data_IF_844608996203
#
_entry.id   IF_844608996203
#
_cell.length_a   1.000
_cell.length_b   1.000
_cell.length_c   1.000
_cell.angle_alpha   90.00
_cell.angle_beta   90.00
_cell.angle_gamma   90.00
#
_symmetry.space_group_name_H-M   'P 1'
#
loop_
_entity.id
_entity.type
_entity.pdbx_description
1 polymer ?
#
# COMPACT_ATOMS: atom_id res chain seq x y z
N UNK A 1 15.64 1.81 49.03
CA UNK A 1 15.07 2.13 47.99
C UNK A 1 15.09 1.73 46.70
N UNK A 2 15.40 1.52 45.44
CA UNK A 2 16.32 1.32 44.50
C UNK A 2 15.17 2.42 43.60
N UNK A 3 15.87 3.65 43.33
CA UNK A 3 14.68 4.18 42.67
C UNK A 3 15.22 3.66 40.99
N UNK A 4 14.29 2.97 40.75
CA UNK A 4 13.85 2.60 39.33
C UNK A 4 13.87 3.98 38.65
N UNK A 5 14.17 3.62 36.94
CA UNK A 5 13.86 4.81 36.21
C UNK A 5 12.43 4.29 35.70
N UNK A 6 11.20 5.25 35.09
CA UNK A 6 9.94 5.40 34.59
C UNK A 6 10.12 4.83 33.25
N UNK A 7 8.83 4.14 32.65
CA UNK A 7 8.91 3.14 31.77
C UNK A 7 9.00 4.06 30.68
N UNK A 8 8.30 5.29 30.85
CA UNK A 8 8.52 5.98 29.69
C UNK A 8 10.07 6.83 29.29
N UNK A 9 10.88 6.73 30.02
CA UNK A 9 12.29 7.20 30.80
C UNK A 9 12.52 6.26 29.59
N UNK A 10 13.02 4.59 29.82
CA UNK A 10 13.32 3.47 29.28
C UNK A 10 13.02 3.43 27.62
N UNK A 11 11.32 3.70 27.47
CA UNK A 11 11.15 3.89 26.29
C UNK A 11 11.64 4.63 25.37
N UNK A 12 11.49 6.31 25.98
CA UNK A 12 12.62 6.58 25.54
C UNK A 12 14.25 6.42 24.77
N UNK A 13 14.68 5.93 26.06
CA UNK A 13 16.52 5.23 25.93
C UNK A 13 16.44 4.46 24.83
N UNK A 14 15.31 3.43 24.53
CA UNK A 14 15.24 1.94 24.11
C UNK A 14 14.88 2.62 22.49
N UNK A 15 14.15 3.44 22.27
CA UNK A 15 13.75 4.17 20.58
C UNK A 15 15.02 4.59 20.16
N UNK A 16 16.27 4.80 21.10
CA UNK A 16 17.23 5.13 20.00
C UNK A 16 18.91 4.12 19.64
N UNK A 17 18.18 2.99 20.20
CA UNK A 17 18.64 1.85 20.13
C UNK A 17 18.75 0.56 18.61
N UNK A 18 19.55 0.12 18.30
CA UNK A 18 19.32 -0.82 17.10
C UNK A 18 18.68 -2.19 17.52
N UNK A 19 17.75 -2.64 16.66
CA UNK A 19 17.07 -3.59 16.84
C UNK A 19 17.91 -4.33 17.43
N UNK A 20 19.61 -4.71 16.84
CA UNK A 20 19.99 -5.64 17.44
C UNK A 20 20.33 -5.97 18.89
N UNK A 21 20.62 -4.61 19.42
CA UNK A 21 21.11 -4.10 20.73
C UNK A 21 19.58 -4.83 21.58
N UNK A 22 18.42 -3.69 21.09
CA UNK A 22 17.25 -3.89 21.91
C UNK A 22 17.00 -5.57 21.78
N UNK A 23 17.67 -6.75 21.09
CA UNK A 23 17.25 -8.51 20.99
C UNK A 23 18.24 -8.62 22.03
N UNK A 24 18.99 -7.91 22.99
CA UNK A 24 19.88 -7.97 23.85
C UNK A 24 19.06 -7.80 25.10
N UNK A 25 18.55 -6.13 25.23
CA UNK A 25 17.73 -6.04 26.09
C UNK A 25 16.95 -6.99 26.27
N UNK A 26 16.29 -7.48 25.48
CA UNK A 26 15.07 -8.41 25.77
C UNK A 26 15.42 -9.36 27.04
N UNK A 27 16.84 -9.79 27.04
CA UNK A 27 17.29 -10.79 27.90
C UNK A 27 17.61 -10.49 29.67
N UNK A 28 17.90 -9.43 29.16
CA UNK A 28 18.35 -8.38 30.84
C UNK A 28 17.34 -8.95 31.61
N UNK A 29 16.35 -8.16 31.53
CA UNK A 29 15.08 -8.27 32.55
C UNK A 29 13.50 -8.39 32.14
N UNK A 30 12.51 -8.64 32.82
CA UNK A 30 11.29 -9.00 32.77
C UNK A 30 10.61 -7.28 32.12
N UNK A 31 11.18 -6.48 32.86
CA UNK A 31 10.84 -4.99 32.36
C UNK A 31 11.45 -4.56 31.29
N UNK A 32 12.27 -4.73 31.30
CA UNK A 32 13.43 -4.38 30.07
C UNK A 32 12.77 -4.78 28.91
N UNK A 33 12.47 -6.65 28.62
CA UNK A 33 12.01 -7.61 27.67
C UNK A 33 10.66 -6.71 27.35
N UNK A 34 9.24 -6.31 28.20
CA UNK A 34 8.35 -5.08 27.89
C UNK A 34 8.60 -4.04 27.26
N UNK A 35 9.17 -3.28 27.82
CA UNK A 35 9.63 -2.12 26.58
C UNK A 35 10.32 -2.22 25.70
N UNK A 36 11.18 -3.30 25.30
CA UNK A 36 12.02 -3.55 24.09
C UNK A 36 11.24 -4.41 23.06
N UNK A 37 10.07 -5.38 23.37
CA UNK A 37 9.26 -5.79 22.72
C UNK A 37 8.42 -4.95 21.98
N UNK A 38 8.49 -3.91 22.58
CA UNK A 38 6.74 -2.62 22.61
C UNK A 38 7.12 -2.01 21.53
N UNK A 39 8.79 -1.93 21.46
CA UNK A 39 9.84 -0.68 20.11
C UNK A 39 9.70 -2.08 19.09
N UNK A 40 9.93 -3.24 19.40
CA UNK A 40 10.84 -4.02 18.23
C UNK A 40 9.35 -3.98 17.14
N UNK A 41 7.72 -4.92 18.28
CA UNK A 41 6.91 -5.01 17.50
C UNK A 41 5.65 -4.00 17.13
N UNK A 42 6.39 -2.17 17.68
CA UNK A 42 5.37 -0.97 17.23
C UNK A 42 5.10 -1.46 15.54
N UNK A 43 6.04 -1.28 15.12
CA UNK A 43 6.38 -1.09 13.38
C UNK A 43 7.00 -2.52 12.75
N UNK A 44 6.62 -3.44 12.00
CA UNK A 44 6.89 -4.68 11.52
C UNK A 44 7.22 -4.15 10.27
N UNK A 45 8.50 -3.95 9.30
CA UNK A 45 8.68 -4.39 8.21
C UNK A 45 9.35 -5.58 7.70
N UNK A 46 8.78 -6.13 6.44
CA UNK A 46 9.38 -7.68 5.97
C UNK A 46 9.79 -7.25 4.51
N UNK A 47 10.66 -7.56 4.22
CA UNK A 47 11.24 -7.60 2.93
C UNK A 47 11.76 -9.07 2.48
N UNK A 48 11.22 -9.82 1.28
CA UNK A 48 11.61 -11.22 1.00
C UNK A 48 11.55 -11.34 -0.31
N UNK A 49 12.44 -12.09 -0.66
CA UNK A 49 12.89 -12.23 -2.03
C UNK A 49 12.49 -13.66 -2.31
N UNK A 50 11.75 -14.14 -3.23
CA UNK A 50 10.86 -15.68 -3.41
C UNK A 50 11.46 -16.11 -4.52
N UNK A 51 12.61 -16.78 -4.90
CA UNK A 51 13.07 -17.53 -5.50
C UNK A 51 12.16 -18.46 -6.53
N UNK A 52 12.57 -18.86 -7.57
CA UNK A 52 11.57 -20.59 -8.06
C UNK A 52 12.14 -21.41 -6.91
N UNK A 53 13.57 -21.29 -6.67
CA UNK A 53 14.07 -22.53 -5.93
C UNK A 53 13.57 -22.41 -4.69
N UNK A 54 13.08 -21.27 -3.86
CA UNK A 54 12.69 -20.94 -2.74
C UNK A 54 11.13 -19.92 -2.79
N UNK A 55 10.16 -20.73 -2.70
CA UNK A 55 9.18 -19.72 -3.20
C UNK A 55 8.52 -19.47 -1.82
N UNK A 56 8.56 -20.01 -0.69
CA UNK A 56 8.17 -19.95 0.71
C UNK A 56 8.99 -18.39 1.62
N UNK A 57 7.93 -17.35 2.10
CA UNK A 57 8.30 -16.61 2.49
C UNK A 57 8.47 -16.64 4.04
N UNK A 58 9.67 -17.38 4.46
CA UNK A 58 9.58 -17.78 5.88
C UNK A 58 9.84 -16.30 6.86
N UNK A 59 10.06 -15.53 6.44
CA UNK A 59 10.23 -14.52 7.61
C UNK A 59 8.69 -13.78 8.03
N UNK A 60 8.19 -13.73 7.11
CA UNK A 60 6.62 -13.69 7.05
C UNK A 60 6.10 -14.41 7.66
N UNK A 61 6.28 -15.74 7.90
CA UNK A 61 5.21 -16.74 8.28
C UNK A 61 5.88 -16.65 9.22
N UNK A 62 6.99 -16.46 9.99
CA UNK A 62 7.54 -16.71 11.22
C UNK A 62 6.93 -15.54 12.44
N UNK A 63 6.84 -14.26 11.22
CA UNK A 63 6.48 -13.17 12.04
C UNK A 63 5.10 -13.08 12.42
N UNK A 64 4.36 -13.48 11.30
CA UNK A 64 2.53 -13.79 12.16
C UNK A 64 2.70 -15.25 12.80
N UNK A 65 2.93 -16.19 12.60
CA UNK A 65 2.93 -16.97 13.80
C UNK A 65 3.78 -16.93 14.77
N UNK A 66 4.37 -16.16 15.49
CA UNK A 66 4.95 -15.06 16.58
C UNK A 66 3.88 -14.29 16.85
N UNK A 67 3.14 -13.55 16.47
CA UNK A 67 1.73 -12.80 16.49
C UNK A 67 1.16 -14.06 17.08
N UNK A 68 0.43 -14.81 16.31
CA UNK A 68 -0.55 -15.72 16.92
C UNK A 68 -0.47 -15.99 18.04
N UNK A 69 1.28 -17.03 18.40
CA UNK A 69 1.48 -17.51 19.56
C UNK A 69 1.83 -16.32 20.53
N UNK A 70 1.99 -14.94 20.49
CA UNK A 70 2.41 -14.41 21.53
C UNK A 70 1.34 -12.84 21.28
N UNK A 71 0.10 -13.32 21.94
CA UNK A 71 -1.05 -12.24 21.18
C UNK A 71 -1.23 -11.20 22.16
N UNK A 72 -0.41 -10.81 23.37
CA UNK A 72 0.13 -10.23 23.83
C UNK A 72 0.58 -8.73 22.64
N UNK A 73 1.51 -9.53 21.95
CA UNK A 73 1.82 -8.39 20.47
C UNK A 73 0.91 -7.98 19.78
N UNK A 74 -0.28 -7.88 19.29
CA UNK A 74 -1.51 -7.91 18.95
C UNK A 74 -1.89 -6.21 19.69
N UNK A 75 -1.39 -5.76 20.80
CA UNK A 75 -1.77 -5.07 21.48
C UNK A 75 -0.50 -3.72 21.56
N UNK A 76 0.54 -4.12 20.88
CA UNK A 76 1.55 -3.06 20.65
C UNK A 76 1.88 -3.09 19.32
N UNK A 77 1.73 -3.90 18.12
CA UNK A 77 1.44 -3.77 16.84
C UNK A 77 0.65 -2.45 15.96
N UNK A 78 1.13 -1.43 15.29
CA UNK A 78 0.46 -0.41 15.12
C UNK A 78 0.91 -0.12 13.15
N UNK A 79 2.02 -0.82 12.70
CA UNK A 79 2.36 -0.45 11.32
C UNK A 79 2.93 -2.15 11.72
N UNK A 80 1.99 -2.49 9.75
CA UNK A 80 2.73 -3.36 9.34
C UNK A 80 3.03 -3.43 7.66
N UNK A 81 4.19 -3.47 7.02
CA UNK A 81 4.91 -3.64 5.71
C UNK A 81 4.96 -5.11 5.28
N UNK A 82 4.65 -5.41 4.62
CA UNK A 82 5.16 -7.02 3.69
C UNK A 82 4.92 -6.54 2.30
N UNK A 83 6.72 -7.03 2.25
CA UNK A 83 6.99 -6.63 0.73
C UNK A 83 7.70 -8.13 -0.24
N UNK A 84 6.97 -8.62 -0.81
CA UNK A 84 7.76 -9.85 -1.56
C UNK A 84 8.23 -9.64 -3.16
N UNK A 85 8.90 -10.26 -3.26
CA UNK A 85 9.82 -10.16 -4.72
C UNK A 85 9.69 -11.12 -4.98
N UNK A 86 8.84 -11.29 -6.09
CA UNK A 86 8.75 -12.82 -6.92
C UNK A 86 9.94 -12.23 -7.63
N UNK A 87 10.86 -13.40 -8.48
CA UNK A 87 11.10 -13.66 -9.75
C UNK A 87 10.43 -13.53 -11.24
N UNK A 88 10.83 -12.82 -12.03
CA UNK A 88 9.88 -12.53 -13.52
C UNK A 88 9.48 -14.16 -13.69
N UNK A 89 8.13 -14.02 -14.23
CA UNK A 89 6.90 -15.29 -14.84
C UNK A 89 6.36 -15.82 -14.83
N UNK A 90 5.63 -16.79 -14.92
CA UNK A 90 4.25 -18.06 -14.02
C UNK A 90 4.06 -17.62 -12.72
N UNK A 91 3.02 -17.37 -12.37
CA UNK A 91 2.80 -17.49 -10.61
C UNK A 91 2.25 -18.91 -10.23
N UNK A 92 2.02 -19.88 -10.78
CA UNK A 92 1.24 -20.99 -10.72
C UNK A 92 2.39 -21.73 -9.80
N UNK A 93 3.54 -21.63 -10.10
CA UNK A 93 4.45 -22.17 -9.33
C UNK A 93 4.44 -21.84 -7.57
N UNK A 94 4.34 -20.39 -7.37
CA UNK A 94 3.62 -19.86 -6.22
C UNK A 94 2.91 -20.22 -5.35
N UNK A 95 1.67 -20.67 -6.45
CA UNK A 95 0.34 -20.37 -5.46
C UNK A 95 0.37 -21.49 -4.57
N UNK A 96 0.64 -22.84 -4.68
CA UNK A 96 0.71 -24.07 -4.04
C UNK A 96 1.28 -23.86 -2.62
N UNK A 97 2.09 -23.16 -2.24
CA UNK A 97 3.08 -22.74 -1.10
C UNK A 97 2.16 -21.12 -0.34
N UNK A 98 1.57 -20.46 -1.22
CA UNK A 98 1.31 -18.95 -0.70
C UNK A 98 -0.23 -19.38 0.06
N UNK A 99 -1.10 -20.48 -0.06
CA UNK A 99 -1.98 -20.43 0.23
C UNK A 99 -2.32 -20.54 1.94
N UNK A 100 -1.81 -21.58 2.31
CA UNK A 100 -1.44 -21.56 3.94
C UNK A 100 -1.03 -20.34 4.78
N UNK A 101 0.45 -20.04 4.18
CA UNK A 101 0.98 -19.23 4.35
C UNK A 101 -0.61 -17.31 4.56
N UNK A 102 -1.20 -17.25 2.93
CA UNK A 102 -2.20 -15.94 3.72
C UNK A 102 -3.10 -16.27 4.07
N UNK A 103 -3.24 -17.85 5.01
CA UNK A 103 -3.98 -17.91 5.96
C UNK A 103 -3.59 -17.43 7.60
N UNK A 104 -2.21 -17.79 7.18
CA UNK A 104 -1.78 -17.30 8.56
C UNK A 104 -1.35 -15.95 9.09
N UNK A 105 -1.72 -15.56 7.60
CA UNK A 105 -1.61 -13.85 7.76
C UNK A 105 -2.88 -13.00 8.20
N UNK A 106 -4.15 -13.91 7.45
CA UNK A 106 -5.05 -13.53 7.88
C UNK A 106 -5.37 -13.60 9.13
N UNK A 107 -5.20 -14.67 9.98
CA UNK A 107 -5.48 -15.13 11.49
C UNK A 107 -4.84 -13.92 12.17
N UNK A 108 -3.47 -13.90 12.04
CA UNK A 108 -3.02 -12.66 12.66
C UNK A 108 -2.97 -11.57 12.45
N UNK A 109 -3.83 -10.84 11.29
CA UNK A 109 -4.29 -9.89 11.04
C UNK A 109 -6.11 -9.08 11.55
N UNK A 110 -6.81 -10.50 12.06
CA UNK A 110 -7.83 -10.05 12.65
C UNK A 110 -7.61 -9.80 13.80
N UNK A 111 -6.06 -10.09 14.87
CA UNK A 111 -5.75 -9.80 16.32
C UNK A 111 -5.33 -8.24 15.85
N UNK A 112 -4.81 -7.88 15.13
CA UNK A 112 -4.13 -5.90 14.86
C UNK A 112 -5.45 -5.19 15.49
N UNK A 113 -6.23 -5.29 15.82
CA UNK A 113 -7.02 -3.78 15.84
C UNK A 113 -7.00 -3.33 16.17
N UNK A 114 -5.46 -2.95 16.28
CA UNK A 114 -4.70 -1.04 16.64
C UNK A 114 -3.77 -1.00 15.62
N UNK A 115 -4.11 -1.57 14.25
CA UNK A 115 -3.35 -1.27 13.49
C UNK A 115 -3.68 -0.04 12.58
N UNK A 116 -2.54 0.71 12.78
CA UNK A 116 -2.59 2.17 11.84
C UNK A 116 -2.47 2.62 10.47
N UNK A 117 -1.37 1.30 10.35
CA UNK A 117 -0.91 1.41 8.67
C UNK A 117 -0.73 -0.05 8.43
N UNK A 118 -1.46 -0.34 7.07
CA UNK A 118 -0.72 -1.91 6.74
C UNK A 118 -0.62 -1.88 5.47
N UNK A 119 0.76 -2.14 4.98
CA UNK A 119 0.83 -2.10 3.52
C UNK A 119 1.44 -3.70 2.81
N UNK A 120 0.68 -4.47 1.88
CA UNK A 120 1.08 -5.61 1.74
C UNK A 120 1.34 -5.62 -0.10
N UNK A 121 2.37 -5.61 -0.33
CA UNK A 121 3.09 -5.73 -1.35
C UNK A 121 3.71 -7.08 -2.17
N UNK A 122 2.40 -8.24 -2.49
CA UNK A 122 2.92 -9.82 -2.52
C UNK A 122 3.31 -10.13 -3.53
N UNK A 123 3.65 -9.29 -4.91
CA UNK A 123 4.21 -9.26 -5.94
C UNK A 123 3.73 -11.07 -6.54
N UNK A 124 2.71 -11.44 -6.51
CA UNK A 124 1.87 -12.15 -7.02
C UNK A 124 0.44 -12.00 -8.12
N UNK A 125 1.16 -10.83 -8.76
CA UNK A 125 0.19 -10.01 -9.43
C UNK A 125 0.24 -11.09 -11.04
N UNK A 126 -0.98 -11.75 -11.13
CA UNK A 126 -1.61 -12.66 -12.16
C UNK A 126 -2.17 -13.79 -11.67
N UNK A 127 -1.75 -14.05 -9.87
CA UNK A 127 -2.32 -15.37 -9.38
C UNK A 127 -3.33 -15.21 -9.06
N UNK A 128 -4.21 -16.26 -8.97
CA UNK A 128 -5.73 -16.40 -8.02
C UNK A 128 -6.08 -16.06 -6.62
N UNK A 129 -4.87 -15.44 -6.51
CA UNK A 129 -4.95 -14.82 -4.86
C UNK A 129 -6.25 -13.86 -5.00
N UNK A 130 -7.26 -13.86 -4.29
CA UNK A 130 -8.24 -12.75 -3.61
C UNK A 130 -7.34 -11.83 -2.47
N UNK A 131 -8.07 -10.46 -2.53
CA UNK A 131 -7.73 -9.62 -1.67
C UNK A 131 -9.07 -10.84 -0.17
N UNK A 132 -9.88 -11.01 -0.80
CA UNK A 132 -10.83 -11.50 0.11
C UNK A 132 -10.15 -12.61 1.75
N UNK A 133 -8.84 -13.60 0.85
CA UNK A 133 -8.47 -14.51 1.56
C UNK A 133 -7.65 -13.81 3.03
N UNK A 134 -6.86 -12.71 2.39
CA UNK A 134 -6.13 -12.26 3.10
C UNK A 134 -6.63 -11.41 4.23
N UNK A 135 -8.02 -10.27 4.10
CA UNK A 135 -8.69 -9.32 4.68
C UNK A 135 -9.51 -9.77 5.39
N UNK A 136 -10.76 -11.00 5.18
CA UNK A 136 -11.58 -11.45 5.55
C UNK A 136 -12.07 -11.44 7.20
N UNK A 137 -12.91 -10.71 7.77
CA UNK A 137 -13.38 -10.98 9.04
C UNK A 137 -12.26 -10.10 9.67
N UNK A 138 -11.31 -9.36 8.74
CA UNK A 138 -10.54 -8.07 9.61
C UNK A 138 -10.82 -6.80 9.92
N UNK A 139 -11.13 -6.20 11.01
CA UNK A 139 -11.34 -4.75 11.57
C UNK A 139 -10.12 -4.04 11.89
N UNK A 140 -10.34 -2.87 11.42
CA UNK A 140 -9.18 -2.14 11.82
C UNK A 140 -9.75 -0.48 11.90
N UNK A 141 -10.71 0.30 13.19
CA UNK A 141 -11.05 1.10 13.11
C UNK A 141 -9.96 2.37 13.14
N UNK A 142 -9.06 2.05 13.60
CA UNK A 142 -7.84 3.19 13.55
C UNK A 142 -6.86 3.05 12.30
N UNK A 143 -7.14 1.88 11.44
CA UNK A 143 -6.14 2.26 9.62
C UNK A 143 -6.76 3.52 9.16
N UNK A 144 -5.10 4.29 9.05
CA UNK A 144 -5.52 5.20 8.37
C UNK A 144 -4.73 5.35 6.90
N UNK A 145 -3.86 4.34 7.10
CA UNK A 145 -2.82 3.97 5.83
C UNK A 145 -3.29 2.53 5.21
N UNK A 146 -3.55 2.88 4.14
CA UNK A 146 -4.10 1.09 3.74
C UNK A 146 -3.26 1.12 2.28
N UNK A 147 -2.25 0.33 2.10
CA UNK A 147 -1.61 -0.04 0.55
C UNK A 147 -1.84 -1.61 0.19
N UNK A 148 -2.49 -1.91 -0.64
CA UNK A 148 -2.24 -3.04 -1.32
C UNK A 148 -1.92 -3.09 -2.84
N UNK A 149 -0.65 -4.25 -3.51
CA UNK A 149 -0.36 -4.13 -4.29
C UNK A 149 0.48 -5.37 -4.63
N UNK A 150 0.19 -6.23 -5.79
CA UNK A 150 1.08 -7.03 -6.14
C UNK A 150 -0.10 -8.25 -5.50
N UNK A 151 -1.44 -8.26 -6.17
CA UNK A 151 -2.33 -9.17 -5.88
C UNK A 151 -3.13 -9.06 -7.07
N UNK A 152 -4.11 -9.82 -7.99
CA UNK A 152 -5.13 -9.59 -8.52
C UNK A 152 -4.60 -9.66 -10.36
N UNK A 153 -5.13 -9.27 -11.21
CA UNK A 153 -4.73 -9.34 -12.99
C UNK A 153 -3.42 -8.06 -12.98
N UNK A 154 -3.53 -6.87 -12.47
CA UNK A 154 -2.82 -5.99 -12.43
C UNK A 154 -2.75 -5.80 -14.20
N UNK A 155 -1.72 -5.52 -14.77
CA UNK A 155 -1.41 -4.92 -16.10
C UNK A 155 -1.98 -6.25 -16.84
N UNK A 156 -2.05 -7.37 -16.39
CA UNK A 156 -2.24 -9.06 -17.73
C UNK A 156 -3.77 -8.51 -18.22
N UNK A 157 -3.84 -8.98 -19.72
CA UNK A 157 -4.92 -8.72 -20.66
C UNK A 157 -6.07 -9.51 -19.31
N UNK A 158 -6.87 -8.87 -19.64
CA UNK A 158 -8.53 -9.78 -19.00
C UNK A 158 -8.43 -11.46 -19.69
N UNK A 159 -8.34 -11.78 -20.82
CA UNK A 159 -8.31 -13.22 -20.97
C UNK A 159 -7.09 -13.82 -20.51
N UNK A 160 -6.15 -13.14 -19.99
CA UNK A 160 -5.05 -14.03 -19.32
C UNK A 160 -5.96 -14.06 -17.91
N UNK A 161 -6.59 -14.19 -17.11
CA UNK A 161 -7.53 -13.87 -16.02
C UNK A 161 -8.76 -13.96 -16.01
N UNK A 162 -9.11 -15.03 -16.31
CA UNK A 162 -10.93 -15.31 -16.59
C UNK A 162 -11.95 -15.24 -15.51
N UNK A 163 -11.33 -15.32 -13.81
CA UNK A 163 -11.78 -15.42 -12.82
C UNK A 163 -11.53 -13.70 -12.39
N UNK A 164 -12.53 -12.95 -12.39
CA UNK A 164 -12.25 -11.27 -11.84
C UNK A 164 -12.01 -11.60 -10.42
N UNK A 165 -10.80 -11.36 -9.48
CA UNK A 165 -10.99 -11.24 -8.64
C UNK A 165 -12.01 -10.27 -7.44
N UNK A 166 -12.39 -11.03 -6.63
CA UNK A 166 -13.83 -10.50 -5.44
C UNK A 166 -12.91 -8.75 -5.31
N UNK A 167 -13.99 -7.85 -5.70
CA UNK A 167 -13.33 -6.69 -5.63
C UNK A 167 -13.50 -6.21 -4.02
N UNK A 168 -12.62 -5.45 -3.75
CA UNK A 168 -11.94 -4.74 -2.24
C UNK A 168 -13.22 -3.73 -1.66
N UNK A 169 -14.18 -3.28 -2.35
CA UNK A 169 -14.81 -2.57 -2.12
C UNK A 169 -15.61 -3.00 -0.40
N UNK A 170 -16.05 -3.73 -0.17
CA UNK A 170 -16.27 -4.69 0.94
C UNK A 170 -15.61 -4.52 2.33
N UNK A 171 -14.37 -4.05 2.17
CA UNK A 171 -13.33 -3.69 3.00
C UNK A 171 -13.46 -2.03 3.63
N UNK A 172 -12.76 -1.68 2.28
CA UNK A 172 -12.75 -0.45 1.94
C UNK A 172 -14.18 0.30 2.68
N UNK A 173 -15.19 0.06 2.19
CA UNK A 173 -16.83 0.80 3.08
C UNK A 173 -16.99 0.12 4.60
N UNK A 174 -15.95 -0.99 5.11
CA UNK A 174 -16.06 -1.08 6.37
C UNK A 174 -14.98 -0.38 7.29
N UNK A 175 -14.04 0.50 6.70
CA UNK A 175 -12.40 1.06 7.06
C UNK A 175 -12.95 2.77 6.66
N UNK A 176 -13.65 3.17 7.58
CA UNK A 176 -13.92 4.70 7.34
C UNK A 176 -12.69 5.44 8.09
N UNK A 177 -11.69 4.84 8.39
CA UNK A 177 -11.04 5.39 9.20
C UNK A 177 -9.52 6.15 7.52
N UNK A 178 -9.51 4.74 6.92
CA UNK A 178 -8.16 5.28 6.32
C UNK A 178 -8.25 6.68 5.27
N UNK A 179 -7.18 7.47 5.63
CA UNK A 179 -6.86 8.92 5.51
C UNK A 179 -6.14 8.37 4.06
N UNK A 180 -5.11 7.54 3.43
CA UNK A 180 -3.67 7.42 2.46
C UNK A 180 -4.19 5.78 2.31
N UNK A 181 -4.69 6.09 0.77
CA UNK A 181 -5.07 4.79 0.04
C UNK A 181 -4.36 4.46 -1.44
N UNK A 182 -3.42 3.14 -1.41
CA UNK A 182 -2.65 2.92 -2.14
C UNK A 182 -3.24 1.70 -2.93
N UNK A 183 -3.63 1.86 -3.99
CA UNK A 183 -4.32 0.68 -4.92
C UNK A 183 -3.57 0.73 -6.38
N UNK A 184 -1.80 0.23 -6.41
CA UNK A 184 -1.18 0.28 -7.71
C UNK A 184 -1.10 -0.57 -8.48
N UNK A 185 -1.90 -2.06 -8.35
CA UNK A 185 -2.02 -2.66 -9.65
C UNK A 185 -3.80 -2.53 -9.63
N UNK A 186 -4.32 -2.01 -8.49
CA UNK A 186 -5.52 -1.94 -9.01
C UNK A 186 -6.03 -0.60 -10.62
N UNK A 187 -6.44 -1.05 -11.63
CA UNK A 187 -6.81 -1.33 -12.82
C UNK A 187 -8.22 -1.16 -13.15
N UNK A 188 -9.32 -1.91 -12.28
CA UNK A 188 -10.41 -1.43 -12.04
C UNK A 188 -11.73 -0.48 -11.57
N UNK A 189 -12.71 -0.28 -11.90
CA UNK A 189 -13.23 0.35 -11.35
C UNK A 189 -14.09 0.08 -9.95
N UNK A 190 -14.12 0.72 -9.10
CA UNK A 190 -14.46 0.73 -7.47
C UNK A 190 -15.83 1.33 -7.85
N UNK A 191 -16.72 0.23 -7.49
CA UNK A 191 -18.20 0.72 -6.70
C UNK A 191 -18.74 1.13 -5.00
N UNK A 192 -17.46 2.09 -4.97
CA UNK A 192 -17.58 3.22 -3.57
C UNK A 192 -19.35 4.07 -3.69
N UNK A 193 -19.66 3.87 -2.38
CA UNK A 193 -20.60 4.62 -2.08
C UNK A 193 -20.17 5.83 -1.39
N UNK A 194 -20.53 7.44 -1.75
CA UNK A 194 -20.20 8.55 -2.36
C UNK A 194 -19.69 8.46 0.07
N UNK A 195 -20.65 8.13 0.70
CA UNK A 195 -20.11 7.68 2.72
C UNK A 195 -19.04 6.94 2.74
N UNK A 196 -18.05 6.31 1.62
CA UNK A 196 -17.35 5.74 2.29
C UNK A 196 -15.94 6.14 1.98
N UNK A 197 -15.20 5.88 3.33
CA UNK A 197 -14.05 6.79 3.25
C UNK A 197 -14.09 8.17 3.21
N UNK A 198 -14.92 8.68 4.39
CA UNK A 198 -15.08 10.28 4.46
C UNK A 198 -13.73 11.28 4.06
N UNK A 199 -13.30 10.69 5.37
CA UNK A 199 -11.60 11.33 5.43
C UNK A 199 -10.72 11.29 4.28
N UNK A 200 -10.92 10.65 3.21
CA UNK A 200 -9.58 10.24 2.22
C UNK A 200 -9.13 11.52 1.87
N UNK A 201 -7.39 11.86 2.25
CA UNK A 201 -6.85 13.18 1.83
C UNK A 201 -5.80 12.38 0.90
N UNK A 202 -5.47 11.52 0.57
CA UNK A 202 -4.65 11.17 -0.18
C UNK A 202 -5.16 9.48 -1.26
N UNK A 203 -4.53 9.38 -2.40
CA UNK A 203 -4.75 8.53 -3.01
C UNK A 203 -3.56 8.20 -4.20
N UNK A 204 -3.37 6.54 -4.30
CA UNK A 204 -2.37 6.65 -5.01
C UNK A 204 -3.02 5.46 -6.34
N UNK A 205 -2.95 5.32 -7.17
CA UNK A 205 -3.51 4.18 -8.23
C UNK A 205 -3.60 5.03 -9.31
N UNK A 206 -4.32 3.79 -10.27
CA UNK A 206 -4.48 3.93 -11.47
C UNK A 206 -5.96 5.23 -12.06
N UNK A 207 -5.69 5.52 -12.80
CA UNK A 207 -6.45 7.17 -13.65
C UNK A 207 -8.05 6.24 -13.89
N UNK A 208 -8.64 5.16 -13.88
CA UNK A 208 -9.31 4.38 -13.85
C UNK A 208 -10.17 4.55 -12.34
N UNK A 209 -9.03 3.63 -11.56
CA UNK A 209 -9.64 3.86 -10.33
C UNK A 209 -9.49 5.16 -9.39
N UNK A 210 -8.90 5.92 -9.59
CA UNK A 210 -9.02 7.55 -9.15
C UNK A 210 -10.19 7.70 -8.85
N UNK A 211 -10.53 7.80 -11.08
CA UNK A 211 -11.95 8.71 -11.13
C UNK A 211 -13.04 7.92 -10.74
N UNK A 212 -13.07 6.33 -9.74
CA UNK A 212 -14.17 5.80 -9.93
C UNK A 212 -13.92 6.05 -7.52
N UNK A 213 -12.77 6.26 -7.54
CA UNK A 213 -12.75 6.52 -5.64
C UNK A 213 -12.74 8.13 -5.62
N UNK A 214 -12.36 9.15 -6.23
CA UNK A 214 -12.03 10.54 -5.72
C UNK A 214 -13.52 11.24 -5.27
N UNK A 215 -14.56 10.78 -6.44
CA UNK A 215 -15.91 11.60 -6.32
C UNK A 215 -16.44 12.22 -4.93
N UNK A 216 -16.57 13.15 -4.63
CA UNK A 216 -17.34 13.56 -3.68
C UNK A 216 -16.40 13.10 -2.01
N UNK A 217 -15.26 12.92 -2.41
CA UNK A 217 -13.87 12.87 -1.27
C UNK A 217 -12.92 13.85 -1.17
N UNK A 218 -12.86 13.98 -0.11
CA UNK A 218 -11.70 15.12 0.32
C UNK A 218 -9.90 15.24 -0.41
N UNK A 219 -9.76 14.71 -1.21
CA UNK A 219 -8.48 13.88 -1.53
C UNK A 219 -7.77 15.14 -1.97
N UNK A 220 -6.61 15.91 -1.56
CA UNK A 220 -5.80 16.83 -2.10
C UNK A 220 -4.48 16.10 -2.37
N UNK A 221 -4.22 14.97 -2.41
CA UNK A 221 -2.58 14.45 -2.74
C UNK A 221 -3.35 13.11 -3.45
N UNK A 222 -2.90 13.83 -4.73
CA UNK A 222 -3.18 12.28 -6.11
C UNK A 222 -1.85 12.02 -6.59
N UNK A 223 -1.75 10.56 -6.41
CA UNK A 223 -0.33 9.73 -7.47
C UNK A 223 -0.85 9.10 -8.06
N UNK A 224 -0.77 9.39 -9.54
CA UNK A 224 -1.16 8.12 -10.75
C UNK A 224 0.10 7.05 -10.85
N UNK A 225 -0.46 6.14 -11.43
CA UNK A 225 0.06 5.19 -11.58
C UNK A 225 -0.03 4.53 -13.22
N UNK A 226 0.90 3.66 -13.57
CA UNK A 226 0.58 2.80 -14.54
C UNK A 226 0.90 3.07 -16.19
N UNK A 227 0.48 2.57 -17.28
CA UNK A 227 1.23 2.95 -18.62
C UNK A 227 -0.15 3.19 -19.41
N UNK A 228 -1.70 2.93 -18.69
CA UNK A 228 -2.99 3.33 -19.33
C UNK A 228 -2.88 4.83 -19.62
N UNK A 229 -3.86 4.97 -20.57
CA UNK A 229 -3.59 6.42 -21.49
C UNK A 229 -4.96 6.77 -20.03
N UNK A 230 -4.68 7.82 -19.72
CA UNK A 230 -5.69 9.10 -18.80
C UNK A 230 -6.43 9.96 -19.74
N UNK A 231 -7.83 8.81 -20.03
CA UNK A 231 -8.98 9.72 -20.55
C UNK A 231 -9.57 11.24 -20.42
N UNK A 232 -9.95 11.99 -20.75
CA UNK A 232 -10.93 13.21 -20.47
C UNK A 232 -11.99 12.87 -19.30
N UNK A 233 -12.46 11.67 -19.57
CA UNK A 233 -13.78 11.51 -18.73
C UNK A 233 -12.86 10.90 -17.24
N UNK A 234 -12.03 10.39 -17.36
CA UNK A 234 -11.54 10.51 -15.99
C UNK A 234 -10.75 11.27 -15.00
N UNK A 235 -10.50 12.40 -16.14
CA UNK A 235 -10.22 13.42 -15.04
C UNK A 235 -11.23 14.39 -14.81
N UNK A 236 -12.55 14.58 -15.64
CA UNK A 236 -13.66 14.99 -15.06
C UNK A 236 -14.13 14.51 -14.22
N UNK A 237 -13.66 13.15 -13.64
CA UNK A 237 -14.55 12.37 -12.76
C UNK A 237 -13.73 12.44 -11.70
N UNK A 238 -12.10 12.65 -12.00
CA UNK A 238 -11.32 13.08 -10.72
C UNK A 238 -11.53 14.53 -10.07
N UNK A 239 -11.95 15.18 -10.81
CA UNK A 239 -12.18 16.79 -10.96
C UNK A 239 -13.17 17.10 -9.76
N UNK A 240 -14.06 16.25 -9.68
CA UNK A 240 -15.37 16.00 -8.93
C UNK A 240 -14.71 15.59 -7.39
N UNK A 241 -13.72 15.20 -6.90
CA UNK A 241 -12.83 15.53 -5.71
C UNK A 241 -14.00 16.86 -4.72
N UNK A 242 -14.23 16.12 -3.57
CA UNK A 242 -14.98 17.44 -2.67
C UNK A 242 -13.87 18.28 -2.38
N UNK A 243 -12.36 18.21 -2.20
CA UNK A 243 -11.40 18.74 -2.25
C UNK A 243 -10.78 18.89 -3.53
N UNK A 244 -9.79 20.17 -3.82
CA UNK A 244 -8.67 20.56 -4.98
C UNK A 244 -7.82 19.95 -4.56
N UNK A 245 -7.37 18.75 -5.55
CA UNK A 245 -6.08 18.46 -5.78
C UNK A 245 -4.69 19.31 -5.96
N UNK A 246 -3.82 19.31 -4.75
CA UNK A 246 -3.15 20.06 -4.60
C UNK A 246 -1.57 19.90 -4.66
N UNK A 247 -1.29 18.81 -4.53
CA UNK A 247 -0.25 17.90 -5.17
C UNK A 247 -0.61 16.68 -5.92
N UNK A 248 0.33 16.59 -6.78
CA UNK A 248 -0.15 15.92 -8.26
C UNK A 248 1.68 14.91 -8.55
N UNK A 249 1.70 13.77 -8.31
CA UNK A 249 2.44 12.61 -8.48
C UNK A 249 2.75 12.03 -9.82
N UNK A 250 2.87 12.11 -10.74
CA UNK A 250 2.91 11.29 -11.97
C UNK A 250 4.03 10.79 -12.59
N UNK A 251 5.44 10.35 -11.65
CA UNK A 251 6.43 10.36 -11.81
C UNK A 251 6.41 8.58 -12.29
N UNK A 252 5.33 8.23 -11.63
CA UNK A 252 5.15 6.82 -12.19
C UNK A 252 4.32 6.56 -13.41
N UNK A 253 4.24 7.09 -14.35
CA UNK A 253 3.46 7.30 -15.62
C UNK A 253 4.14 7.55 -16.47
N UNK A 254 3.79 7.20 -17.50
CA UNK A 254 4.56 8.36 -19.38
C UNK A 254 3.80 9.06 -18.96
N UNK A 255 4.19 10.27 -19.07
CA UNK A 255 3.30 12.24 -19.03
C UNK A 255 3.74 12.47 -20.72
N UNK A 256 2.65 12.98 -21.27
CA UNK A 256 2.88 13.77 -22.31
C UNK A 256 2.51 15.00 -22.22
N UNK A 257 2.74 15.88 -23.39
CA UNK A 257 2.50 16.89 -23.24
C UNK A 257 1.21 17.45 -23.40
N UNK A 258 0.13 16.66 -24.11
CA UNK A 258 -1.20 16.50 -24.23
C UNK A 258 -1.97 16.17 -22.82
N UNK A 259 -1.20 14.81 -22.04
CA UNK A 259 -2.01 14.98 -20.93
C UNK A 259 -1.77 16.09 -20.26
N UNK A 260 -0.55 16.81 -19.87
CA UNK A 260 -0.53 18.23 -19.23
C UNK A 260 -1.33 18.82 -19.21
N UNK A 261 -1.96 19.41 -20.72
CA UNK A 261 -3.11 20.29 -21.26
C UNK A 261 -3.86 19.50 -20.33
N UNK A 262 -4.61 18.44 -20.80
CA UNK A 262 -5.38 17.82 -20.39
C UNK A 262 -6.01 17.83 -18.95
N UNK A 263 -4.52 17.47 -18.24
CA UNK A 263 -4.67 18.17 -16.31
C UNK A 263 -4.82 19.11 -16.04
N UNK A 264 -4.19 20.43 -16.83
CA UNK A 264 -4.57 21.43 -16.51
C UNK A 264 -5.92 21.89 -16.77
N UNK A 265 -6.09 21.39 -17.34
CA UNK A 265 -8.26 21.80 -18.09
C UNK A 265 -9.26 21.37 -16.83
N UNK A 266 -8.46 19.88 -16.23
CA UNK A 266 -9.95 19.53 -15.50
C UNK A 266 -8.97 19.71 -13.78
N UNK A 267 -7.77 19.33 -13.47
CA UNK A 267 -7.33 19.56 -12.05
C UNK A 267 -6.75 21.13 -11.87
N UNK A 268 -7.27 22.09 -11.73
CA UNK A 268 -6.99 23.52 -11.11
C UNK A 268 -6.73 23.45 -9.99
N UNK A 269 -5.61 24.38 -9.86
CA UNK A 269 -5.34 24.32 -8.17
C UNK A 269 -4.31 23.73 -7.63
N UNK A 270 -3.35 22.61 -8.63
CA UNK A 270 -2.03 22.13 -8.73
C UNK A 270 -1.44 22.99 -7.97
N UNK A 271 -0.91 22.81 -6.88
CA UNK A 271 0.57 23.69 -6.40
C UNK A 271 1.41 22.37 -6.55
N UNK A 272 1.72 21.23 -6.43
CA UNK A 272 2.91 20.65 -6.85
C UNK A 272 2.34 20.00 -7.40
N UNK A 273 3.77 19.49 -8.75
CA UNK A 273 3.45 18.45 -10.15
C UNK A 273 4.70 18.27 -9.68
N UNK A 274 5.02 16.87 -9.17
CA UNK A 274 5.88 15.79 -9.73
C UNK A 274 5.85 14.70 -10.88
N UNK A 275 6.88 15.03 -11.85
CA UNK A 275 6.75 14.37 -13.27
C UNK A 275 7.93 13.54 -13.31
N UNK A 276 8.47 12.70 -13.87
CA UNK A 276 9.30 12.29 -14.66
C UNK A 276 9.19 12.72 -16.23
N UNK A 277 10.57 13.29 -16.71
CA UNK A 277 10.88 13.17 -18.24
C UNK A 277 11.61 13.09 -18.90
N UNK A 278 10.59 11.70 -19.95
CA UNK A 278 11.38 11.02 -20.49
C UNK A 278 11.90 11.56 -21.55
N UNK A 279 12.93 12.37 -21.51
CA UNK A 279 13.53 13.62 -22.59
C UNK A 279 14.34 13.09 -23.68
N UNK A 280 14.22 11.28 -23.96
CA UNK A 280 14.31 10.86 -25.26
C UNK A 280 13.50 11.13 -26.69
N UNK A 281 12.40 11.23 -26.62
CA UNK A 281 11.47 11.83 -27.36
C UNK A 281 11.02 13.48 -27.51
N UNK A 282 11.27 13.91 -26.12
CA UNK A 282 10.65 15.40 -25.82
C UNK A 282 11.86 15.98 -26.61
N UNK A 283 13.15 15.84 -26.74
CA UNK A 283 14.58 16.26 -27.64
C UNK A 283 14.17 16.64 -28.97
N UNK A 284 13.70 15.63 -29.26
CA UNK A 284 13.57 15.63 -31.02
C UNK A 284 12.59 16.17 -31.45
N UNK A 285 11.32 16.19 -30.51
CA UNK A 285 10.29 17.23 -31.06
C UNK A 285 10.59 18.70 -30.80
N UNK A 286 11.79 19.11 -29.85
CA UNK A 286 11.99 20.56 -29.69
C UNK A 286 13.12 21.12 -30.49
N UNK A 287 13.80 20.03 -30.82
CA UNK A 287 14.81 20.11 -32.06
C UNK A 287 14.33 20.56 -33.62
N UNK A 288 13.34 19.55 -33.84
CA UNK A 288 13.04 19.58 -35.51
C UNK A 288 12.10 20.96 -35.77
N UNK A 289 11.51 21.81 -34.33
CA UNK A 289 11.12 23.22 -34.53
C UNK A 289 11.66 24.50 -34.72
N UNK A 290 13.60 24.07 -34.40
CA UNK A 290 14.42 25.69 -34.18
C UNK A 290 15.61 25.22 -35.65
N UNK A 291 15.41 24.73 -36.81
CA UNK A 291 15.87 24.98 -37.74
C UNK A 291 14.53 25.06 -38.91
N UNK A 292 14.47 25.85 -39.14
CA UNK A 292 13.97 26.42 -40.23
C UNK A 292 13.99 28.23 -41.21
N UNK A 293 15.12 28.71 -41.84
CA UNK A 293 14.98 29.95 -42.60
C UNK A 293 14.11 29.60 -43.37
#
# INVERSE_FOLDING_TARGET
>A
MANSLPNETLVAIFAHLQPAVLLRVLQVSRRFRAVAERILYTNIFIGESLPHANPVPHLTLCCFETIIRRPHLSEVVRKIGVRWQTQPGPREHYMRFMEPILQTINRALRMLTLLESLELALGLQGGTISSRGLLNECRFPFLRLFALSGIGRGNLPVKSHPDPSPPIEWFLSATPSIQHLRLVDCYEVLNLRSSDLPILSAFRGSAPTAASVLQGRPVQSLSLVGHEFVTEKDLERIAKSSARIRWLDLSSMSVTPILLRDISRHLFGVEFLKMKLALRHTLHYTLSGIVSP
#
